data_IF_860466259095
#
_entry.id   IF_860466259095
#
_cell.length_a   1.000
_cell.length_b   1.000
_cell.length_c   1.000
_cell.angle_alpha   90.00
_cell.angle_beta   90.00
_cell.angle_gamma   90.00
#
_symmetry.space_group_name_H-M   'P 1'
#
loop_
_entity.id
_entity.type
_entity.pdbx_description
1 polymer ?
#
# COMPACT_ATOMS: atom_id res chain seq x y z
N UNK A 1 30.91 -131.85 46.47
CA UNK A 1 31.71 -132.40 45.60
C UNK A 1 32.73 -133.44 46.42
N UNK A 2 32.85 -134.57 46.18
CA UNK A 2 34.09 -135.25 46.24
C UNK A 2 35.55 -135.19 46.11
N UNK A 3 35.93 -134.69 47.54
CA UNK A 3 37.76 -134.57 46.97
C UNK A 3 37.93 -136.30 46.98
N UNK A 4 38.60 -136.57 45.88
CA UNK A 4 39.77 -137.56 44.91
C UNK A 4 41.24 -137.42 45.44
N UNK A 5 41.78 -138.15 46.71
CA UNK A 5 43.39 -137.96 47.30
C UNK A 5 43.90 -138.73 46.38
N UNK A 6 44.54 -138.46 45.88
CA UNK A 6 46.11 -139.11 45.22
C UNK A 6 46.98 -139.22 46.28
N UNK A 7 47.17 -140.46 46.95
CA UNK A 7 47.89 -141.16 48.50
C UNK A 7 49.65 -140.91 48.14
N UNK A 8 50.01 -140.51 47.07
CA UNK A 8 51.20 -140.68 46.81
C UNK A 8 52.05 -139.36 46.19
N UNK A 9 51.66 -138.39 46.38
CA UNK A 9 52.03 -136.70 45.69
C UNK A 9 51.82 -135.91 47.21
N UNK A 10 51.44 -136.26 48.34
CA UNK A 10 50.66 -134.59 49.39
C UNK A 10 50.82 -135.19 50.34
N UNK A 11 52.06 -135.10 51.12
CA UNK A 11 52.34 -135.75 52.56
C UNK A 11 51.75 -134.88 53.68
N UNK A 12 51.39 -133.69 53.17
CA UNK A 12 50.97 -132.48 54.22
C UNK A 12 49.50 -132.27 54.23
N UNK A 13 48.52 -133.77 53.59
CA UNK A 13 47.15 -133.40 53.57
C UNK A 13 46.66 -134.51 54.49
N UNK A 14 46.06 -133.86 55.65
CA UNK A 14 45.89 -134.47 57.09
C UNK A 14 44.12 -134.84 56.87
N UNK A 15 44.19 -136.08 56.55
CA UNK A 15 42.44 -136.75 56.49
C UNK A 15 41.85 -136.57 58.02
N UNK A 16 41.25 -135.77 58.43
CA UNK A 16 40.21 -136.45 59.85
C UNK A 16 39.19 -137.33 59.67
N UNK A 17 39.44 -138.30 60.70
CA UNK A 17 38.56 -139.65 60.64
C UNK A 17 37.07 -139.50 61.23
N UNK A 18 36.86 -138.34 61.90
CA UNK A 18 36.20 -138.21 62.55
C UNK A 18 34.52 -138.77 61.87
N UNK A 19 33.48 -139.18 62.34
CA UNK A 19 32.10 -139.28 61.67
C UNK A 19 31.73 -138.44 61.97
N UNK A 20 31.09 -137.32 60.37
CA UNK A 20 30.51 -136.40 60.45
C UNK A 20 28.84 -136.82 61.31
N UNK A 21 28.48 -136.54 62.49
CA UNK A 21 27.27 -136.59 62.81
C UNK A 21 25.69 -136.07 62.24
N UNK A 22 25.91 -135.52 61.94
CA UNK A 22 24.75 -134.74 60.95
C UNK A 22 24.44 -134.57 59.39
N UNK A 23 24.03 -135.16 58.77
CA UNK A 23 23.63 -134.56 57.46
C UNK A 23 23.74 -132.94 56.99
N UNK A 24 24.57 -132.72 56.53
CA UNK A 24 24.89 -131.44 56.05
C UNK A 24 24.10 -130.83 55.26
N UNK A 25 23.26 -131.33 54.74
CA UNK A 25 21.92 -130.90 53.79
C UNK A 25 20.78 -130.79 54.33
N UNK A 26 20.21 -129.92 55.27
CA UNK A 26 19.05 -129.08 56.04
C UNK A 26 18.48 -129.28 54.40
N UNK A 27 17.24 -129.68 53.99
CA UNK A 27 16.82 -129.76 53.09
C UNK A 27 16.00 -128.08 53.04
N UNK A 28 16.88 -127.29 52.55
CA UNK A 28 16.61 -126.27 51.80
C UNK A 28 15.45 -126.02 50.57
N UNK A 29 14.39 -126.69 50.28
CA UNK A 29 13.42 -126.16 49.57
C UNK A 29 13.01 -124.92 49.16
N UNK A 30 14.13 -123.91 48.47
CA UNK A 30 14.02 -122.89 48.50
C UNK A 30 12.76 -122.68 47.41
N UNK A 31 11.50 -122.00 48.15
CA UNK A 31 10.36 -122.20 47.14
C UNK A 31 10.51 -120.85 45.96
N UNK A 32 11.15 -120.93 44.98
CA UNK A 32 11.36 -119.84 44.38
C UNK A 32 10.16 -118.99 43.65
N UNK A 33 9.06 -119.64 43.81
CA UNK A 33 7.70 -119.02 43.28
C UNK A 33 7.20 -118.07 44.22
N UNK A 34 7.30 -118.38 45.61
CA UNK A 34 6.50 -117.84 46.87
C UNK A 34 8.11 -116.24 47.03
N UNK A 35 9.20 -116.42 46.54
CA UNK A 35 10.38 -115.68 46.66
C UNK A 35 9.73 -114.74 45.71
N UNK A 36 9.99 -114.99 44.39
CA UNK A 36 9.68 -114.02 43.07
C UNK A 36 7.79 -113.50 43.29
N UNK A 37 7.39 -114.32 43.76
CA UNK A 37 5.64 -113.52 44.39
C UNK A 37 6.37 -112.38 45.40
N UNK A 38 6.81 -112.52 45.90
CA UNK A 38 7.13 -111.95 47.23
C UNK A 38 7.78 -110.70 46.78
N UNK A 39 8.70 -110.87 46.26
CA UNK A 39 9.72 -109.46 45.32
C UNK A 39 8.78 -109.00 44.09
N UNK A 40 8.02 -109.38 43.92
CA UNK A 40 6.89 -108.67 42.33
C UNK A 40 6.05 -108.30 43.19
N UNK A 41 5.47 -108.24 44.38
CA UNK A 41 4.85 -107.72 45.42
C UNK A 41 5.44 -106.30 45.96
N UNK A 42 6.58 -106.37 46.06
CA UNK A 42 7.38 -105.61 46.63
C UNK A 42 7.86 -104.53 45.57
N UNK A 43 7.86 -105.08 44.09
CA UNK A 43 8.12 -103.76 43.36
C UNK A 43 7.42 -103.43 42.69
N UNK A 44 5.78 -104.15 42.53
CA UNK A 44 4.43 -103.84 42.32
C UNK A 44 4.33 -102.60 44.04
N UNK A 45 4.51 -102.76 44.92
CA UNK A 45 4.21 -101.61 46.05
C UNK A 45 5.29 -100.65 45.89
N UNK A 46 6.01 -100.79 45.31
CA UNK A 46 7.23 -99.43 45.04
C UNK A 46 6.71 -98.47 43.76
N UNK A 47 6.53 -99.31 43.29
CA UNK A 47 5.78 -98.86 41.44
C UNK A 47 4.70 -97.97 42.01
N UNK A 48 3.91 -98.32 42.22
CA UNK A 48 2.71 -97.72 43.31
C UNK A 48 3.03 -96.29 43.87
N UNK A 49 3.98 -96.72 45.02
CA UNK A 49 4.53 -95.55 45.83
C UNK A 49 4.90 -94.61 45.00
N UNK A 50 5.95 -94.86 44.15
CA UNK A 50 6.51 -93.91 43.32
C UNK A 50 5.47 -93.24 41.99
N UNK A 51 4.77 -93.86 41.61
CA UNK A 51 3.64 -93.20 40.66
C UNK A 51 2.41 -92.29 41.68
N UNK A 52 2.39 -92.42 42.97
CA UNK A 52 1.59 -91.91 44.17
C UNK A 52 2.13 -90.36 44.03
N UNK A 53 4.07 -90.38 44.52
CA UNK A 53 4.43 -89.54 44.73
C UNK A 53 4.74 -88.42 43.68
N UNK A 54 5.08 -89.39 42.39
CA UNK A 54 5.14 -88.80 40.74
C UNK A 54 3.88 -87.59 40.47
N UNK A 55 2.69 -88.00 40.59
CA UNK A 55 1.49 -87.40 40.51
C UNK A 55 1.14 -86.42 40.91
N UNK A 56 1.39 -86.22 42.11
CA UNK A 56 1.07 -84.80 42.42
C UNK A 56 2.28 -83.41 42.21
N UNK A 57 2.98 -84.18 41.85
CA UNK A 57 4.54 -83.22 41.54
C UNK A 57 3.97 -82.50 39.64
N UNK A 58 3.59 -83.81 38.77
CA UNK A 58 2.88 -83.55 37.47
C UNK A 58 1.71 -82.40 37.58
N UNK A 59 1.00 -82.76 38.53
CA UNK A 59 -0.07 -81.82 38.56
C UNK A 59 0.40 -80.77 38.66
N UNK A 60 1.34 -80.36 39.69
CA UNK A 60 2.03 -78.83 40.26
C UNK A 60 2.61 -78.72 39.08
N UNK A 61 3.43 -78.85 37.93
CA UNK A 61 3.83 -78.66 37.25
C UNK A 61 2.77 -78.14 36.18
N UNK A 62 2.13 -78.51 36.40
CA UNK A 62 1.22 -78.26 34.73
C UNK A 62 0.36 -77.16 35.53
N UNK A 63 0.33 -77.13 36.52
CA UNK A 63 -0.62 -75.53 36.98
C UNK A 63 0.56 -74.68 37.11
N UNK A 64 1.98 -74.65 37.32
CA UNK A 64 2.94 -74.15 36.82
C UNK A 64 3.04 -73.59 35.42
N UNK A 65 3.05 -74.42 34.56
CA UNK A 65 3.04 -74.39 33.29
C UNK A 65 1.68 -73.33 32.58
N UNK A 66 0.87 -73.48 33.35
CA UNK A 66 -0.60 -72.79 32.95
C UNK A 66 -0.61 -71.87 33.33
N UNK A 67 0.04 -71.35 34.56
CA UNK A 67 -0.36 -69.89 34.96
C UNK A 67 1.17 -69.16 33.85
N UNK A 68 2.19 -69.61 33.69
CA UNK A 68 3.07 -69.15 33.03
C UNK A 68 2.72 -68.41 31.18
N UNK A 69 2.02 -69.44 31.08
CA UNK A 69 1.23 -69.43 29.95
C UNK A 69 0.03 -68.25 29.96
N UNK A 70 -0.40 -68.77 30.86
CA UNK A 70 -1.66 -67.20 31.20
C UNK A 70 -0.80 -66.16 30.94
N UNK A 71 0.27 -65.77 31.50
CA UNK A 71 1.15 -64.50 31.94
C UNK A 71 1.74 -64.66 30.56
N UNK A 72 2.29 -64.72 30.06
CA UNK A 72 2.52 -64.65 28.82
C UNK A 72 1.60 -64.16 27.42
N UNK A 73 1.10 -64.78 27.72
CA UNK A 73 -0.81 -64.67 26.51
C UNK A 73 -1.33 -63.33 27.19
N UNK A 74 -0.92 -63.30 28.56
CA UNK A 74 -1.86 -61.23 28.48
C UNK A 74 -0.92 -60.82 28.28
N UNK A 75 0.77 -60.84 28.62
CA UNK A 75 1.76 -59.91 28.34
C UNK A 75 1.58 -59.64 26.58
N UNK A 76 1.41 -60.87 25.32
CA UNK A 76 1.20 -60.58 24.34
C UNK A 76 -0.10 -59.52 23.57
N UNK A 77 -1.00 -60.11 24.81
CA UNK A 77 -2.60 -59.79 24.54
C UNK A 77 -2.08 -57.50 24.53
N UNK A 78 -1.51 -57.41 25.79
CA UNK A 78 -1.52 -56.10 26.23
C UNK A 78 0.03 -55.53 25.03
N UNK A 79 0.49 -56.13 24.54
CA UNK A 79 1.14 -55.91 23.67
C UNK A 79 0.40 -55.26 22.12
N UNK A 80 -0.54 -56.18 21.80
CA UNK A 80 -0.97 -56.17 20.61
C UNK A 80 -2.13 -55.16 20.67
N UNK A 81 -2.35 -54.90 22.04
CA UNK A 81 -3.71 -53.69 22.17
C UNK A 81 -2.94 -52.17 22.02
N UNK A 82 -1.54 -52.24 22.38
CA UNK A 82 -0.81 -51.30 22.91
C UNK A 82 0.34 -51.14 21.45
N UNK A 83 0.25 -52.11 20.85
CA UNK A 83 0.86 -51.64 19.48
C UNK A 83 -0.66 -51.24 18.44
N UNK A 84 -1.69 -51.62 18.81
CA UNK A 84 -2.85 -50.68 17.96
C UNK A 84 -3.15 -49.64 18.05
N UNK A 85 -2.70 -49.22 19.41
CA UNK A 85 -2.84 -48.13 20.13
C UNK A 85 -1.67 -46.96 19.39
N UNK A 86 -0.24 -47.11 19.37
CA UNK A 86 0.33 -46.80 18.59
C UNK A 86 0.36 -46.44 16.99
N UNK A 87 -0.07 -47.37 16.27
CA UNK A 87 -0.70 -47.15 14.97
C UNK A 87 -1.77 -45.90 14.87
N UNK A 88 -2.29 -46.30 15.75
CA UNK A 88 -3.55 -45.01 15.21
C UNK A 88 -3.18 -43.87 15.82
N UNK A 89 -2.09 -43.58 16.76
CA UNK A 89 -1.47 -42.11 17.14
C UNK A 89 -0.25 -42.18 15.74
N UNK A 90 0.04 -42.85 15.50
CA UNK A 90 1.24 -42.85 14.10
C UNK A 90 0.76 -42.64 12.74
N UNK A 91 -0.92 -42.51 12.47
CA UNK A 91 -1.74 -42.25 11.72
C UNK A 91 -2.52 -40.79 12.17
N UNK A 92 -2.42 -40.73 13.35
CA UNK A 92 -3.09 -39.05 13.56
C UNK A 92 -1.86 -38.20 13.11
N UNK A 93 -0.69 -38.51 13.93
CA UNK A 93 0.13 -37.69 13.91
C UNK A 93 0.75 -37.25 11.83
N UNK A 94 0.78 -38.10 11.35
CA UNK A 94 0.63 -38.73 9.95
C UNK A 94 -0.43 -37.43 9.09
N UNK A 95 -1.30 -37.79 9.39
CA UNK A 95 -2.13 -36.55 9.34
C UNK A 95 -2.33 -35.33 9.72
N UNK A 96 -1.84 -34.98 10.87
CA UNK A 96 -1.85 -33.30 11.29
C UNK A 96 -0.26 -32.87 10.38
N UNK A 97 0.52 -33.76 10.53
CA UNK A 97 1.53 -33.23 9.29
C UNK A 97 1.20 -33.04 8.08
N UNK A 98 0.40 -33.77 7.36
CA UNK A 98 0.06 -33.85 5.80
C UNK A 98 -0.70 -32.29 6.07
N UNK A 99 -1.69 -32.19 7.00
CA UNK A 99 -2.58 -30.76 6.90
C UNK A 99 -1.76 -29.43 7.38
N UNK A 100 -0.60 -29.76 8.33
CA UNK A 100 0.26 -28.39 8.98
C UNK A 100 1.30 -28.09 7.19
N UNK A 101 1.64 -29.40 6.47
CA UNK A 101 2.60 -28.93 5.38
C UNK A 101 1.51 -28.08 4.72
N UNK A 102 0.19 -28.67 3.97
CA UNK A 102 -0.63 -28.30 3.28
C UNK A 102 -0.80 -26.86 3.17
N UNK A 103 -1.11 -26.40 4.88
CA UNK A 103 -1.64 -25.20 4.98
C UNK A 103 0.09 -23.95 4.95
N UNK A 104 1.00 -24.68 5.53
CA UNK A 104 1.83 -24.27 5.28
C UNK A 104 2.28 -23.22 3.91
N UNK A 105 1.96 -24.31 2.69
CA UNK A 105 2.60 -24.17 1.27
C UNK A 105 1.53 -23.76 0.87
N UNK A 106 -0.02 -23.58 1.41
CA UNK A 106 -0.75 -22.45 0.71
C UNK A 106 -0.74 -20.91 1.27
N UNK A 107 0.10 -20.98 2.36
CA UNK A 107 -0.14 -19.86 3.19
C UNK A 107 1.48 -19.02 2.58
N UNK A 108 2.38 -19.77 2.23
CA UNK A 108 3.51 -19.39 1.28
C UNK A 108 2.94 -19.29 0.15
N UNK A 109 1.91 -19.58 -0.86
CA UNK A 109 1.98 -19.76 -2.11
C UNK A 109 1.18 -17.72 -1.99
N UNK A 110 0.06 -17.93 -0.99
CA UNK A 110 -0.78 -16.29 -1.01
C UNK A 110 0.10 -15.51 -1.00
N UNK A 111 0.85 -15.96 0.18
CA UNK A 111 1.99 -14.71 0.51
C UNK A 111 2.94 -14.18 -1.02
N UNK A 112 3.45 -15.25 -1.72
CA UNK A 112 3.72 -15.55 -2.89
C UNK A 112 2.92 -14.60 -4.10
N UNK A 113 1.61 -14.99 -4.28
CA UNK A 113 0.66 -14.14 -5.01
C UNK A 113 0.67 -12.77 -4.36
N UNK A 114 0.18 -12.39 -2.85
CA UNK A 114 0.25 -11.04 -2.95
C UNK A 114 1.37 -10.09 -3.28
N UNK A 115 2.85 -10.50 -2.36
CA UNK A 115 3.80 -10.15 -3.36
C UNK A 115 4.15 -9.49 -4.96
N UNK A 116 3.49 -10.81 -5.74
CA UNK A 116 3.65 -10.78 -7.17
C UNK A 116 2.55 -9.38 -7.39
N UNK A 117 1.21 -9.05 -6.50
CA UNK A 117 0.55 -8.22 -6.79
C UNK A 117 1.07 -6.54 -6.20
N UNK A 118 1.49 -7.07 -5.53
CA UNK A 118 2.05 -5.72 -4.53
C UNK A 118 3.40 -5.07 -5.35
N UNK A 119 4.21 -5.99 -5.81
CA UNK A 119 5.63 -5.83 -7.27
C UNK A 119 4.81 -5.18 -8.36
N UNK A 120 3.58 -5.83 -8.43
CA UNK A 120 2.80 -4.99 -10.13
C UNK A 120 2.45 -3.42 -9.85
N UNK A 121 1.70 -3.47 -8.47
CA UNK A 121 1.34 -2.23 -8.39
C UNK A 121 1.96 -1.22 -8.06
N UNK A 122 3.72 -0.98 -7.40
CA UNK A 122 4.57 -0.58 -7.24
C UNK A 122 5.18 -0.26 -9.04
N UNK A 123 5.40 -1.03 -10.21
CA UNK A 123 5.79 -0.71 -11.22
C UNK A 123 4.97 0.00 -11.58
N UNK A 124 3.68 -0.31 -11.64
CA UNK A 124 2.20 0.91 -12.38
C UNK A 124 2.41 2.13 -12.00
N UNK A 125 2.72 2.24 -10.17
CA UNK A 125 2.79 3.44 -9.71
C UNK A 125 4.02 4.11 -10.02
N UNK A 126 5.15 3.25 -10.26
CA UNK A 126 6.20 3.80 -10.84
C UNK A 126 6.30 4.25 -12.25
N UNK A 127 5.26 3.79 -13.12
CA UNK A 127 4.84 3.92 -14.39
C UNK A 127 4.45 5.81 -14.86
N UNK A 128 2.75 5.53 -13.76
CA UNK A 128 2.40 6.55 -13.09
C UNK A 128 3.30 8.14 -12.89
N UNK A 129 4.14 7.44 -11.93
CA UNK A 129 5.44 8.63 -11.53
C UNK A 129 6.45 9.23 -12.76
N UNK A 130 6.65 8.45 -13.16
CA UNK A 130 7.37 8.77 -14.75
C UNK A 130 6.37 9.82 -15.44
N UNK A 131 5.02 8.97 -16.19
CA UNK A 131 4.40 10.02 -16.85
C UNK A 131 4.05 10.99 -16.45
N UNK A 132 3.96 10.90 -15.11
CA UNK A 132 3.50 12.38 -14.28
C UNK A 132 4.85 13.75 -14.66
N UNK A 133 5.95 13.02 -14.41
CA UNK A 133 6.91 13.57 -14.64
C UNK A 133 7.16 14.77 -15.61
N UNK A 134 6.70 13.69 -16.55
CA UNK A 134 7.08 13.76 -18.37
C UNK A 134 6.06 15.48 -17.93
N UNK A 135 4.48 14.89 -18.16
CA UNK A 135 3.67 15.35 -17.88
C UNK A 135 3.73 17.19 -17.46
N UNK A 136 4.73 17.17 -16.34
CA UNK A 136 5.24 18.14 -15.18
C UNK A 136 6.31 19.26 -16.34
N UNK A 137 7.25 18.07 -17.04
CA UNK A 137 8.24 18.74 -17.73
C UNK A 137 7.65 19.67 -19.11
N UNK A 138 6.77 19.24 -20.07
CA UNK A 138 6.16 19.68 -20.47
C UNK A 138 4.95 20.82 -19.94
N UNK A 139 4.31 20.87 -19.21
CA UNK A 139 3.66 21.57 -18.09
C UNK A 139 4.50 23.14 -18.28
N UNK A 140 5.93 22.98 -17.54
CA UNK A 140 7.18 23.89 -17.21
C UNK A 140 7.17 24.73 -19.02
N UNK A 141 7.77 23.85 -19.67
CA UNK A 141 7.86 24.66 -21.28
C UNK A 141 6.80 25.16 -21.68
N UNK A 142 5.31 24.86 -21.06
CA UNK A 142 4.37 25.64 -22.09
C UNK A 142 4.15 27.02 -21.25
N UNK A 143 4.34 27.05 -19.63
CA UNK A 143 5.01 28.15 -18.96
C UNK A 143 5.92 29.07 -19.50
N UNK A 144 7.30 28.17 -19.50
CA UNK A 144 8.19 29.21 -20.40
C UNK A 144 7.72 30.10 -21.11
N UNK A 145 6.43 29.31 -22.27
CA UNK A 145 6.40 30.18 -23.38
C UNK A 145 5.43 30.80 -23.04
N UNK A 146 4.60 30.72 -22.05
CA UNK A 146 3.49 31.65 -21.71
C UNK A 146 4.09 33.40 -20.88
N UNK A 147 5.29 33.21 -20.25
CA UNK A 147 6.59 33.79 -19.40
C UNK A 147 6.98 34.79 -20.80
N UNK A 148 7.69 34.30 -21.91
CA UNK A 148 7.56 34.67 -23.26
C UNK A 148 6.37 35.51 -24.07
N UNK A 149 5.83 35.10 -24.23
CA UNK A 149 4.63 35.67 -24.78
C UNK A 149 3.89 36.75 -23.86
N UNK A 150 3.87 36.62 -22.69
CA UNK A 150 3.48 37.66 -21.68
C UNK A 150 4.73 39.45 -21.91
N UNK A 151 6.05 38.80 -22.21
CA UNK A 151 6.96 39.62 -22.12
C UNK A 151 6.77 40.42 -23.07
N UNK A 152 6.45 39.40 -24.30
CA UNK A 152 6.73 40.57 -26.00
C UNK A 152 5.16 41.27 -26.15
N UNK A 153 4.49 40.76 -25.01
CA UNK A 153 2.87 41.73 -24.74
C UNK A 153 2.82 42.93 -24.44
N UNK A 154 3.81 42.62 -23.14
CA UNK A 154 4.07 43.62 -22.68
C UNK A 154 5.35 44.96 -23.34
N UNK A 155 6.11 44.11 -24.34
CA UNK A 155 6.85 44.96 -24.81
C UNK A 155 6.42 45.73 -26.04
N UNK A 156 5.10 45.00 -26.31
CA UNK A 156 4.57 45.77 -27.34
C UNK A 156 3.78 46.78 -26.87
N UNK A 157 2.89 46.41 -25.52
CA UNK A 157 2.68 47.90 -24.83
C UNK A 157 2.82 48.94 -24.20
N UNK A 158 4.47 49.14 -24.45
CA UNK A 158 5.08 49.69 -24.18
C UNK A 158 5.54 50.59 -25.25
N UNK A 159 5.57 50.32 -26.19
CA UNK A 159 5.31 50.52 -27.75
C UNK A 159 4.44 51.12 -28.18
N UNK A 160 3.28 50.43 -27.89
CA UNK A 160 1.80 51.63 -28.11
C UNK A 160 1.52 52.94 -26.98
N UNK A 161 1.84 52.60 -25.85
CA UNK A 161 1.95 53.67 -24.53
C UNK A 161 3.13 54.91 -25.80
N UNK A 162 4.22 55.14 -25.81
CA UNK A 162 5.34 55.44 -26.59
C UNK A 162 4.51 56.16 -27.62
N UNK A 163 3.92 55.16 -28.51
CA UNK A 163 3.43 55.64 -29.96
C UNK A 163 1.70 56.73 -29.45
N UNK A 164 1.38 56.49 -28.88
CA UNK A 164 0.16 57.39 -27.70
C UNK A 164 0.56 58.66 -27.74
N UNK A 165 1.74 58.49 -26.50
CA UNK A 165 2.21 59.72 -26.03
C UNK A 165 2.80 60.81 -27.22
N UNK A 166 3.49 60.33 -28.33
CA UNK A 166 3.39 61.17 -29.59
C UNK A 166 2.71 61.36 -30.01
N UNK A 167 1.42 60.58 -30.22
CA UNK A 167 0.24 61.39 -30.95
C UNK A 167 -0.80 62.70 -29.75
N UNK A 168 -0.04 61.84 -28.75
CA UNK A 168 -0.84 63.43 -27.93
C UNK A 168 -0.34 64.81 -27.94
N UNK A 169 1.37 64.40 -27.97
CA UNK A 169 2.20 65.75 -28.74
C UNK A 169 1.82 66.55 -29.66
N UNK A 170 1.17 65.41 -30.88
CA UNK A 170 1.03 65.89 -32.13
C UNK A 170 -0.53 66.93 -32.24
N UNK A 171 -1.45 65.98 -31.02
CA UNK A 171 -2.63 66.98 -31.19
C UNK A 171 -2.80 68.10 -30.29
N UNK A 172 -2.11 67.86 -28.91
CA UNK A 172 -1.60 69.63 -28.11
C UNK A 172 -0.85 70.38 -29.00
N UNK A 173 -0.12 70.43 -29.92
CA UNK A 173 1.10 71.13 -31.22
C UNK A 173 -0.39 71.69 -31.79
N UNK A 174 -1.10 70.57 -32.33
CA UNK A 174 -2.09 71.03 -33.08
C UNK A 174 -3.21 72.40 -32.43
N UNK A 175 -3.64 71.76 -31.80
CA UNK A 175 -4.69 72.44 -30.73
C UNK A 175 -3.97 73.86 -30.33
N UNK A 176 -2.58 74.15 -29.64
CA UNK A 176 -2.27 75.58 -29.94
C UNK A 176 -2.09 75.96 -31.25
N UNK A 177 -1.72 75.82 -32.40
CA UNK A 177 -2.04 76.19 -34.07
C UNK A 177 -3.52 76.71 -34.16
N UNK A 178 -4.33 76.04 -34.14
CA UNK A 178 -5.47 76.21 -33.90
C UNK A 178 -6.28 77.30 -33.30
N UNK A 179 -5.95 77.40 -32.02
CA UNK A 179 -6.34 78.71 -30.87
C UNK A 179 -5.43 79.80 -31.44
N UNK A 180 -4.19 79.39 -32.09
CA UNK A 180 -3.39 80.53 -32.64
C UNK A 180 -4.14 80.96 -34.11
N UNK A 181 -4.76 80.42 -34.93
CA UNK A 181 -5.40 80.83 -36.05
C UNK A 181 -7.19 81.31 -35.52
N UNK A 182 -7.69 80.87 -34.10
CA UNK A 182 -8.61 81.33 -33.92
C UNK A 182 -8.53 83.02 -33.25
N UNK A 183 -7.84 82.96 -32.92
CA UNK A 183 -7.87 84.41 -32.34
C UNK A 183 -6.67 85.41 -33.40
N UNK A 184 -6.28 84.95 -34.18
CA UNK A 184 -5.83 85.75 -35.73
C UNK A 184 -7.26 86.42 -36.27
N UNK A 185 -8.05 84.91 -36.62
CA UNK A 185 -9.50 85.29 -37.21
C UNK A 185 -10.32 86.37 -36.33
N UNK A 186 -10.28 85.50 -35.03
CA UNK A 186 -10.98 87.01 -34.60
C UNK A 186 -10.50 88.40 -34.13
N UNK A 187 -8.83 88.42 -34.65
CA UNK A 187 -8.04 89.98 -35.24
C UNK A 187 -8.56 90.56 -36.58
N UNK A 188 -8.92 89.88 -37.43
CA UNK A 188 -9.19 89.82 -38.51
C UNK A 188 -10.93 90.80 -38.60
N UNK A 189 -11.53 89.67 -38.14
CA UNK A 189 -13.10 90.18 -38.02
C UNK A 189 -12.88 91.34 -37.15
N UNK A 190 -12.16 91.84 -36.04
CA UNK A 190 -12.18 93.34 -35.50
C UNK A 190 -11.86 94.36 -36.73
N UNK A 191 -10.42 93.96 -37.26
CA UNK A 191 -10.24 94.96 -38.09
C UNK A 191 -11.40 94.91 -39.12
N UNK A 192 -11.92 93.94 -39.72
CA UNK A 192 -13.13 94.38 -40.58
C UNK A 192 -14.21 95.11 -40.30
N UNK A 193 -14.71 94.84 -39.15
CA UNK A 193 -15.65 95.76 -38.11
C UNK A 193 -15.58 96.77 -38.45
N UNK A 194 -14.31 97.31 -37.85
CA UNK A 194 -13.40 98.89 -37.78
C UNK A 194 -13.72 99.74 -38.70
N UNK A 195 -13.28 99.02 -39.81
CA UNK A 195 -13.18 99.10 -40.88
C UNK A 195 -14.46 99.40 -41.71
N UNK A 196 -15.29 98.64 -41.99
CA UNK A 196 -16.78 98.78 -42.07
C UNK A 196 -17.81 99.66 -41.35
N UNK A 197 -17.41 100.01 -40.10
CA UNK A 197 -17.53 100.81 -39.29
C UNK A 197 -17.49 102.62 -39.77
N UNK A 198 -16.21 102.41 -40.49
CA UNK A 198 -15.77 103.91 -40.42
C UNK A 198 -16.05 104.03 -42.11
N UNK A 199 -16.22 103.00 -42.77
CA UNK A 199 -16.76 103.15 -43.99
C UNK A 199 -18.74 103.63 -44.16
N UNK A 200 -19.37 103.05 -43.57
CA UNK A 200 -20.55 103.30 -42.72
C UNK A 200 -20.68 104.56 -42.37
N UNK A 201 -19.64 104.85 -41.45
CA UNK A 201 -19.70 106.65 -41.12
C UNK A 201 -19.07 107.67 -42.42
N UNK A 202 -18.49 107.53 -42.68
CA UNK A 202 -17.78 108.36 -43.79
C UNK A 202 -18.90 108.37 -44.69
N UNK A 203 -19.50 107.03 -44.92
CA UNK A 203 -20.87 106.90 -46.46
C UNK A 203 -21.65 107.83 -45.72
N UNK A 204 -22.54 107.87 -44.38
CA UNK A 204 -23.27 108.29 -43.91
C UNK A 204 -22.72 110.14 -43.36
N UNK A 205 -21.57 110.56 -43.42
CA UNK A 205 -21.00 111.91 -43.33
C UNK A 205 -21.07 112.65 -44.57
N UNK A 206 -20.63 111.82 -46.00
CA UNK A 206 -21.03 112.00 -46.73
C UNK A 206 -22.36 111.89 -47.62
N UNK A 207 -23.08 111.34 -47.29
CA UNK A 207 -24.70 110.99 -47.70
C UNK A 207 -25.14 112.61 -46.63
N UNK A 208 -24.90 113.11 -45.66
CA UNK A 208 -25.34 114.09 -44.98
C UNK A 208 -24.78 115.22 -45.55
N UNK A 209 -23.49 115.10 -46.09
CA UNK A 209 -23.29 116.60 -46.89
C UNK A 209 -23.67 116.82 -48.26
N UNK A 210 -24.30 115.98 -48.58
CA UNK A 210 -24.66 115.62 -50.08
C UNK A 210 -26.07 116.38 -50.08
N UNK A 211 -26.76 115.21 -48.92
CA UNK A 211 -28.16 115.60 -48.52
C UNK A 211 -28.04 117.02 -48.27
N UNK A 212 -27.54 117.58 -47.37
CA UNK A 212 -27.77 118.84 -47.06
C UNK A 212 -27.13 119.63 -48.11
N UNK A 213 -26.06 119.70 -49.27
CA UNK A 213 -25.99 120.63 -50.18
C UNK A 213 -27.12 120.47 -51.08
N UNK A 214 -27.86 119.05 -51.65
CA UNK A 214 -28.69 119.08 -52.55
C UNK A 214 -29.99 119.60 -51.99
N UNK A 215 -30.36 119.44 -50.82
CA UNK A 215 -31.76 120.01 -49.58
C UNK A 215 -31.52 121.80 -50.07
N UNK A 216 -29.81 121.97 -49.68
CA UNK A 216 -29.50 123.07 -49.98
C UNK A 216 -30.01 124.20 -51.23
N UNK A 217 -29.79 123.24 -52.10
CA UNK A 217 -29.70 123.77 -53.64
C UNK A 217 -31.42 123.43 -53.89
N UNK A 218 -32.31 122.83 -53.83
CA UNK A 218 -33.61 122.23 -54.02
C UNK A 218 -34.87 123.27 -53.06
N UNK A 219 -34.08 123.51 -51.68
CA UNK A 219 -34.47 124.48 -50.80
C UNK A 219 -33.89 126.23 -51.13
N UNK A 220 -32.73 126.46 -52.25
CA UNK A 220 -32.47 127.63 -52.45
C UNK A 220 -32.81 128.38 -53.66
N UNK A 221 -34.20 127.95 -53.75
CA UNK A 221 -35.25 128.79 -54.44
C UNK A 221 -36.60 129.38 -53.34
N UNK A 222 -36.21 129.63 -52.50
CA UNK A 222 -37.53 131.06 -52.44
C UNK A 222 -36.81 131.63 -51.47
N UNK A 223 -36.74 132.51 -50.91
CA UNK A 223 -36.58 133.82 -49.80
C UNK A 223 -35.68 133.60 -48.47
N UNK A 224 -34.40 134.61 -48.22
CA UNK A 224 -34.26 135.88 -48.20
C UNK A 224 -33.92 135.76 -46.99
N UNK A 225 -32.91 136.64 -46.58
CA UNK A 225 -32.37 137.45 -45.23
C UNK A 225 -32.64 137.57 -44.59
N UNK A 226 -32.14 136.88 -43.33
CA UNK A 226 -32.48 137.57 -41.66
C UNK A 226 -31.38 137.62 -40.91
N UNK A 227 -30.39 138.21 -40.69
CA UNK A 227 -29.20 138.07 -39.89
C UNK A 227 -30.21 138.25 -38.63
N UNK A 228 -29.43 137.19 -37.36
CA UNK A 228 -29.13 137.09 -35.95
C UNK A 228 -28.39 136.33 -35.40
N UNK A 229 -27.02 136.52 -35.19
CA UNK A 229 -26.54 135.93 -33.97
C UNK A 229 -26.99 136.15 -32.50
N UNK A 230 -26.84 134.67 -32.05
CA UNK A 230 -26.92 134.81 -30.93
C UNK A 230 -26.05 133.09 -30.44
N UNK A 231 -24.87 133.98 -29.65
CA UNK A 231 -23.64 133.23 -29.03
C UNK A 231 -24.63 132.78 -27.98
N UNK A 232 -23.56 131.75 -27.31
CA UNK A 232 -23.48 131.13 -26.04
C UNK A 232 -24.38 129.84 -25.49
N UNK A 233 -24.19 128.43 -25.21
CA UNK A 233 -22.96 128.69 -24.35
C UNK A 233 -22.99 126.78 -24.05
N UNK A 234 -21.57 126.30 -24.11
CA UNK A 234 -21.07 125.54 -22.82
C UNK A 234 -21.66 124.78 -22.08
N UNK A 235 -21.59 123.06 -22.16
CA UNK A 235 -20.49 122.27 -21.34
C UNK A 235 -21.77 121.98 -20.09
N UNK A 236 -21.12 120.56 -20.31
CA UNK A 236 -20.13 119.63 -19.30
C UNK A 236 -21.30 119.72 -17.97
N UNK A 237 -21.54 118.60 -17.71
CA UNK A 237 -20.85 117.63 -16.56
C UNK A 237 -22.24 116.27 -16.28
N UNK A 238 -21.66 115.16 -16.56
CA UNK A 238 -21.19 114.12 -15.49
C UNK A 238 -22.47 113.66 -14.33
N UNK A 239 -22.73 112.41 -13.45
CA UNK A 239 -21.82 111.42 -13.77
C UNK A 239 -22.86 110.52 -12.71
N UNK A 240 -22.85 109.01 -12.93
CA UNK A 240 -22.95 108.22 -11.65
C UNK A 240 -24.38 107.92 -11.33
N UNK A 241 -25.50 106.74 -11.53
CA UNK A 241 -25.41 105.49 -10.44
C UNK A 241 -25.23 103.96 -11.65
N UNK A 242 -24.18 103.20 -11.35
CA UNK A 242 -23.26 102.32 -10.75
C UNK A 242 -24.42 101.30 -9.86
N UNK A 243 -23.95 100.14 -9.68
CA UNK A 243 -24.39 99.21 -9.62
C UNK A 243 -25.88 98.73 -8.33
N UNK A 244 -25.70 97.07 -8.20
CA UNK A 244 -26.94 96.34 -7.48
C UNK A 244 -28.33 96.82 -8.11
N UNK A 245 -28.86 95.68 -8.85
CA UNK A 245 -29.21 94.28 -8.68
C UNK A 245 -29.29 93.28 -10.27
#
# INVERSE_FOLDING_TARGET
>A
MGLFINKNEHPDVFKNNEKLQTPNQGLARHNYLAELMHEQQKNNMSIEKSISELKPRYEQLEALQTNQWNHVKNQVNSLIVSNREREQFERMMIQRLNTLDANESLEKQTLVDQMISLNKAFTEMTNRLEKSESDNRSLSLQLNKLIEKQNEVAHGLLQQEEFQHGVLDRLDTQEALIERISHQLNNIRSIIFERASYITTKLEDSYKLTTDYIYKLFNSSEKSKTYTTSVSNKKEEKEKQKQSD
#
